data_IF_295399679504
#
_entry.id   IF_295399679504
#
_cell.length_a   1.000
_cell.length_b   1.000
_cell.length_c   1.000
_cell.angle_alpha   90.00
_cell.angle_beta   90.00
_cell.angle_gamma   90.00
#
_symmetry.space_group_name_H-M   'P 1'
#
loop_
_entity.id
_entity.type
_entity.pdbx_description
1 polymer ?
#
# COMPACT_ATOMS: atom_id res chain seq x y z
N UNK A 1 9.53 38.38 -7.04
CA UNK A 1 9.27 36.79 -6.85
C UNK A 1 8.81 36.83 -8.36
N UNK A 2 9.92 36.40 -9.18
CA UNK A 2 10.16 36.04 -10.60
C UNK A 2 9.42 35.02 -11.10
N UNK A 3 9.68 34.95 -12.60
CA UNK A 3 8.42 33.80 -13.21
C UNK A 3 8.94 31.94 -12.68
N UNK A 4 10.71 32.17 -12.32
CA UNK A 4 11.16 31.02 -11.92
C UNK A 4 10.47 30.45 -10.49
N UNK A 5 10.54 31.52 -9.49
CA UNK A 5 10.04 31.82 -8.14
C UNK A 5 8.24 31.21 -7.88
N UNK A 6 7.15 31.42 -9.55
CA UNK A 6 6.11 30.81 -9.42
C UNK A 6 6.32 29.63 -10.08
N UNK A 7 6.97 29.00 -10.94
CA UNK A 7 6.76 27.77 -11.08
C UNK A 7 7.49 26.73 -10.28
N UNK A 8 8.55 27.36 -9.20
CA UNK A 8 8.78 26.63 -8.72
C UNK A 8 7.83 25.80 -7.54
N UNK A 9 7.05 27.20 -6.98
CA UNK A 9 6.28 26.92 -5.92
C UNK A 9 4.77 26.29 -6.42
N UNK A 10 4.60 26.07 -7.97
CA UNK A 10 3.71 25.62 -8.30
C UNK A 10 3.95 23.78 -8.03
N UNK A 11 5.50 23.99 -8.41
CA UNK A 11 5.92 22.10 -8.69
C UNK A 11 5.81 21.66 -6.77
N UNK A 12 5.97 22.43 -6.51
CA UNK A 12 6.20 21.94 -5.32
C UNK A 12 4.46 21.76 -4.36
N UNK A 13 3.94 22.94 -4.80
CA UNK A 13 2.31 22.27 -4.22
C UNK A 13 2.12 21.26 -4.74
N UNK A 14 2.07 21.18 -6.27
CA UNK A 14 1.32 19.75 -7.02
C UNK A 14 2.26 18.48 -5.92
N UNK A 15 3.41 18.39 -5.85
CA UNK A 15 4.51 17.38 -5.23
C UNK A 15 3.95 17.26 -3.86
N UNK A 16 3.17 17.89 -3.36
CA UNK A 16 2.86 17.89 -1.62
C UNK A 16 1.46 17.37 -1.70
N UNK A 17 0.76 17.92 -2.68
CA UNK A 17 -0.48 17.08 -2.85
C UNK A 17 -0.60 15.63 -3.52
N UNK A 18 0.50 15.37 -4.19
CA UNK A 18 0.48 13.95 -4.68
C UNK A 18 1.02 13.30 -3.05
N UNK A 19 1.98 13.53 -2.42
CA UNK A 19 1.96 12.90 -1.28
C UNK A 19 1.33 12.47 -0.04
N UNK A 20 0.18 13.51 -0.10
CA UNK A 20 -1.04 14.02 0.75
C UNK A 20 -2.18 12.35 0.87
N UNK A 21 -2.11 12.46 -0.47
CA UNK A 21 -2.99 11.55 -1.42
C UNK A 21 -2.27 10.14 -1.03
N UNK A 22 -1.84 10.23 -1.51
CA UNK A 22 -0.60 8.78 -1.19
C UNK A 22 -0.28 7.84 0.17
N UNK A 23 -0.22 9.00 1.09
CA UNK A 23 -0.07 8.89 2.82
C UNK A 23 -0.54 7.70 2.92
N UNK A 24 0.40 6.82 3.50
CA UNK A 24 -0.08 5.42 3.91
C UNK A 24 -1.13 5.44 4.62
N UNK A 25 -2.00 4.68 4.62
CA UNK A 25 -2.92 4.09 5.84
C UNK A 25 -2.09 3.76 6.55
N UNK A 26 -2.16 4.55 8.12
CA UNK A 26 -1.38 3.10 9.24
C UNK A 26 -2.95 2.68 9.43
N UNK A 27 -2.27 1.28 9.42
CA UNK A 27 -3.43 0.01 9.60
C UNK A 27 -2.88 -0.31 10.63
N UNK A 28 -3.45 0.01 12.25
CA UNK A 28 -3.38 -1.03 13.38
C UNK A 28 -2.43 -2.38 13.13
N UNK A 29 -1.54 -2.27 13.62
CA UNK A 29 -0.89 -3.90 13.40
C UNK A 29 -1.85 -4.69 14.70
N UNK A 30 -1.81 -4.36 15.37
CA UNK A 30 -2.22 -4.86 16.87
C UNK A 30 -4.06 -6.01 16.72
N UNK A 31 -4.61 -4.75 15.64
CA UNK A 31 -6.14 -5.76 14.86
C UNK A 31 -6.16 -6.62 13.65
N UNK A 32 -5.35 -7.48 13.66
CA UNK A 32 -4.78 -8.47 12.58
C UNK A 32 -5.40 -9.36 13.38
N UNK A 33 -6.29 -9.91 13.03
CA UNK A 33 -7.14 -10.67 12.78
C UNK A 33 -7.02 -11.55 11.64
N UNK A 34 -6.97 -12.92 11.75
CA UNK A 34 -7.04 -14.24 11.06
C UNK A 34 -7.75 -14.29 9.85
N UNK A 35 -6.90 -13.93 8.60
CA UNK A 35 -7.30 -13.23 7.27
C UNK A 35 -7.07 -15.23 6.47
N UNK A 36 -7.86 -15.25 5.43
CA UNK A 36 -7.88 -16.73 4.84
C UNK A 36 -7.46 -16.09 3.32
N UNK A 37 -7.45 -16.55 2.53
CA UNK A 37 -6.71 -16.58 1.50
C UNK A 37 -8.37 -16.74 0.18
N UNK A 38 -8.42 -15.63 -0.38
CA UNK A 38 -9.87 -15.33 -1.37
C UNK A 38 -9.59 -16.87 -2.29
N UNK A 39 -8.25 -17.08 -3.07
CA UNK A 39 -8.28 -18.44 -3.78
C UNK A 39 -8.69 -20.02 -3.34
N UNK A 40 -7.68 -19.96 -2.26
CA UNK A 40 -7.01 -21.46 -2.06
C UNK A 40 -8.16 -21.41 -0.63
N UNK A 41 -8.58 -20.36 0.41
CA UNK A 41 -9.27 -20.96 1.49
C UNK A 41 -8.36 -21.24 3.06
N UNK A 42 -6.83 -21.11 2.69
CA UNK A 42 -5.95 -21.11 3.04
C UNK A 42 -5.74 -19.89 4.44
N UNK A 43 -4.86 -20.07 5.25
CA UNK A 43 -4.69 -19.31 6.49
C UNK A 43 -3.78 -18.21 6.32
N UNK A 44 -4.07 -16.83 5.78
CA UNK A 44 -2.61 -16.02 5.09
C UNK A 44 -1.56 -16.14 6.65
N UNK A 45 -0.18 -15.96 6.46
CA UNK A 45 0.61 -15.97 7.61
C UNK A 45 0.62 -14.67 8.14
N UNK A 46 0.46 -14.39 9.37
CA UNK A 46 0.87 -13.24 9.49
C UNK A 46 2.09 -12.32 9.80
N UNK A 47 2.90 -12.67 9.40
CA UNK A 47 4.21 -12.43 8.63
C UNK A 47 3.58 -11.44 7.70
N UNK A 48 2.64 -12.04 6.48
CA UNK A 48 2.51 -11.52 4.81
C UNK A 48 1.44 -9.95 5.15
N UNK A 49 0.69 -10.32 6.45
CA UNK A 49 -0.34 -9.56 6.57
C UNK A 49 0.57 -8.27 7.34
N UNK A 50 1.43 -8.64 8.17
CA UNK A 50 2.14 -7.43 8.54
C UNK A 50 3.17 -7.07 7.68
N UNK A 51 3.43 -7.30 7.00
CA UNK A 51 3.93 -6.48 5.66
C UNK A 51 3.20 -5.68 4.39
N UNK A 52 1.88 -6.40 4.05
CA UNK A 52 0.95 -6.10 3.54
C UNK A 52 -0.40 -5.93 3.76
N UNK A 53 -0.94 -5.38 4.77
CA UNK A 53 -1.71 -5.34 5.63
C UNK A 53 -3.48 -5.12 4.81
N UNK A 54 -3.23 -5.24 3.38
CA UNK A 54 -4.16 -5.26 2.72
C UNK A 54 -3.86 -6.77 1.59
N UNK A 55 -3.44 -7.66 1.86
CA UNK A 55 -2.92 -8.86 1.47
C UNK A 55 -4.84 -9.28 1.62
N UNK A 56 -5.42 -9.99 0.19
CA UNK A 56 -6.39 -11.06 0.11
C UNK A 56 -5.62 -12.72 -0.41
N UNK A 57 -4.54 -12.15 -0.49
CA UNK A 57 -4.23 -13.86 -0.95
C UNK A 57 -2.70 -14.08 -0.30
N UNK A 58 -2.71 -15.94 -0.31
CA UNK A 58 -1.32 -16.08 0.40
C UNK A 58 -0.67 -16.25 -0.74
N UNK A 59 0.82 -16.03 0.10
CA UNK A 59 2.28 -16.31 -1.15
C UNK A 59 2.28 -16.47 -2.00
N UNK A 60 1.92 -18.26 -1.94
CA UNK A 60 1.58 -19.28 -3.06
C UNK A 60 0.85 -18.57 -4.01
N UNK A 61 -0.62 -18.22 -4.05
CA UNK A 61 -1.81 -17.84 -4.35
C UNK A 61 -0.76 -16.59 -5.54
N UNK A 62 -0.16 -15.64 -4.68
CA UNK A 62 -0.22 -13.87 -5.21
C UNK A 62 1.20 -14.64 -6.58
N UNK A 63 2.17 -15.24 -5.97
CA UNK A 63 3.19 -15.53 -6.67
C UNK A 63 2.46 -16.19 -8.05
N UNK A 64 2.09 -17.33 -7.95
CA UNK A 64 0.92 -17.72 -9.25
C UNK A 64 0.40 -16.41 -10.24
N UNK A 65 0.30 -15.62 -9.94
CA UNK A 65 -0.43 -15.05 -10.55
C UNK A 65 0.44 -13.93 -11.19
N UNK A 66 1.38 -13.36 -10.28
CA UNK A 66 2.55 -12.10 -10.44
C UNK A 66 3.21 -12.86 -11.55
N UNK A 67 3.61 -14.10 -11.94
CA UNK A 67 4.19 -14.87 -12.47
C UNK A 67 3.86 -15.43 -13.82
N UNK A 68 2.56 -14.81 -13.72
CA UNK A 68 1.40 -14.73 -15.36
C UNK A 68 1.47 -13.80 -16.35
#
# INVERSE_FOLDING_TARGET
MDLADITQQRDEQAYQRFLARHKPIQVDIDTITERFCVDCGELIPVKRVKAVPHCCRCIYCQEKVERK
#
